data_IF_901307554905
#
_entry.id   IF_901307554905
#
_cell.length_a   1.000
_cell.length_b   1.000
_cell.length_c   1.000
_cell.angle_alpha   90.00
_cell.angle_beta   90.00
_cell.angle_gamma   90.00
#
_symmetry.space_group_name_H-M   'P 1'
#
loop_
_entity.id
_entity.type
_entity.pdbx_description
1 polymer ?
#
# COMPACT_ATOMS: atom_id res chain seq x y z
N UNK A 1 -20.70 -5.61 -2.13
CA UNK A 1 -20.43 -4.10 -2.26
C UNK A 1 -19.45 -3.44 -3.08
N UNK A 2 -18.36 -4.19 -3.59
CA UNK A 2 -17.25 -4.00 -4.22
C UNK A 2 -17.12 -4.93 -5.47
N UNK A 3 -18.12 -5.76 -5.54
CA UNK A 3 -18.65 -5.97 -7.21
C UNK A 3 -18.81 -5.60 -7.79
N UNK A 4 -18.15 -5.62 -8.91
CA UNK A 4 -17.88 -4.45 -10.51
C UNK A 4 -19.20 -5.58 -11.85
N UNK A 5 -19.31 -6.60 -11.47
CA UNK A 5 -20.06 -7.20 -12.21
C UNK A 5 -20.07 -8.47 -12.73
N UNK A 6 -20.61 -9.32 -13.53
CA UNK A 6 -20.49 -10.50 -13.74
C UNK A 6 -19.86 -11.02 -15.15
N UNK A 7 -18.40 -11.83 -15.71
CA UNK A 7 -17.59 -11.54 -16.54
C UNK A 7 -18.67 -12.49 -17.48
N UNK A 8 -19.60 -12.82 -16.93
CA UNK A 8 -20.64 -13.84 -17.96
C UNK A 8 -21.66 -12.37 -18.69
N UNK A 9 -21.95 -11.24 -17.89
CA UNK A 9 -22.66 -10.72 -18.51
C UNK A 9 -22.08 -9.36 -19.53
N UNK A 10 -21.02 -9.25 -18.73
CA UNK A 10 -20.07 -8.05 -19.00
C UNK A 10 -19.14 -8.06 -19.84
N UNK A 11 -17.79 -7.37 -20.30
CA UNK A 11 -16.40 -7.51 -20.58
C UNK A 11 -15.88 -6.75 -19.74
N UNK A 12 -14.59 -7.78 -19.19
CA UNK A 12 -13.36 -7.15 -18.36
C UNK A 12 -13.16 -5.89 -18.46
N UNK A 13 -13.07 -4.98 -19.85
CA UNK A 13 -12.91 -3.93 -20.13
C UNK A 13 -13.83 -3.00 -19.83
N UNK A 14 -14.50 -3.25 -19.59
CA UNK A 14 -16.10 -2.45 -19.20
C UNK A 14 -16.22 -2.23 -17.95
N UNK A 15 -15.96 -3.46 -17.12
CA UNK A 15 -16.05 -3.56 -15.71
C UNK A 15 -14.77 -2.40 -14.89
N UNK A 16 -13.39 -3.07 -16.10
CA UNK A 16 -12.10 -1.87 -15.56
C UNK A 16 -12.48 -0.32 -15.78
N UNK A 17 -13.03 -0.31 -16.49
CA UNK A 17 -12.79 1.24 -17.04
C UNK A 17 -14.97 2.14 -16.31
N UNK A 18 -15.34 1.40 -15.77
CA UNK A 18 -17.12 1.25 -15.45
C UNK A 18 -16.84 2.17 -14.28
N UNK A 19 -17.50 2.86 -13.98
CA UNK A 19 -17.49 4.16 -12.91
C UNK A 19 -17.47 3.68 -11.42
N UNK A 20 -17.81 2.09 -11.27
CA UNK A 20 -17.79 2.03 -9.81
C UNK A 20 -16.55 1.50 -9.70
N UNK A 21 -15.42 1.12 -10.59
CA UNK A 21 -14.00 0.69 -10.21
C UNK A 21 -13.44 1.88 -10.18
N UNK A 22 -13.72 2.78 -11.06
CA UNK A 22 -13.22 4.29 -11.25
C UNK A 22 -13.44 4.78 -10.14
N UNK A 23 -14.61 5.00 -9.22
CA UNK A 23 -14.68 5.04 -7.80
C UNK A 23 -14.30 4.42 -6.31
N UNK A 24 -13.82 3.18 -6.77
CA UNK A 24 -13.54 2.39 -5.77
C UNK A 24 -12.34 2.61 -6.15
N UNK A 25 -10.98 3.12 -6.93
CA UNK A 25 -9.41 3.43 -7.27
C UNK A 25 -9.75 4.50 -6.75
N UNK A 26 -10.33 5.81 -6.83
CA UNK A 26 -10.48 6.98 -6.06
C UNK A 26 -10.22 6.97 -4.34
N UNK A 27 -10.97 5.85 -3.82
CA UNK A 27 -11.43 6.09 -2.79
C UNK A 27 -10.07 5.42 -1.92
N UNK A 28 -9.31 5.17 -2.26
CA UNK A 28 -7.94 4.67 -1.76
C UNK A 28 -6.90 5.43 -1.52
N UNK A 29 -7.36 7.10 -2.18
CA UNK A 29 -6.28 7.97 -1.63
C UNK A 29 -7.48 9.11 -1.12
N UNK A 30 -8.38 9.55 -1.54
CA UNK A 30 -9.53 10.62 -1.06
C UNK A 30 -10.21 9.85 0.52
N UNK A 31 -9.91 8.72 0.88
CA UNK A 31 -10.69 8.42 2.27
C UNK A 31 -9.38 8.16 3.23
N UNK A 32 -8.30 8.93 2.54
CA UNK A 32 -7.12 7.91 3.62
C UNK A 32 -7.25 9.38 5.02
N UNK A 33 -7.31 8.98 5.76
CA UNK A 33 -7.17 9.98 7.56
C UNK A 33 -5.82 10.76 7.61
N UNK A 34 -6.06 11.91 8.42
CA UNK A 34 -4.88 12.55 8.11
C UNK A 34 -3.78 11.99 8.83
N UNK A 35 -3.57 11.20 9.80
CA UNK A 35 -2.33 10.36 10.11
C UNK A 35 -1.72 9.51 9.36
N UNK A 36 -2.56 9.15 7.99
CA UNK A 36 -2.12 8.65 6.66
C UNK A 36 -1.05 9.35 5.65
N UNK A 37 -2.06 10.52 5.26
CA UNK A 37 -1.44 11.53 4.82
C UNK A 37 -0.03 12.47 5.42
N UNK A 38 -0.08 12.40 6.88
CA UNK A 38 1.31 12.53 7.10
C UNK A 38 2.41 11.80 7.73
N UNK A 39 1.94 10.33 7.52
CA UNK A 39 2.72 9.40 7.71
C UNK A 39 3.86 9.19 6.71
N UNK A 40 5.21 9.20 7.11
CA UNK A 40 6.29 8.98 6.43
C UNK A 40 5.92 7.54 5.81
N UNK A 41 5.42 6.41 6.00
CA UNK A 41 5.42 5.62 4.83
C UNK A 41 4.25 4.93 4.34
N UNK A 42 3.34 6.00 4.03
CA UNK A 42 2.48 6.71 2.81
C UNK A 42 2.80 6.12 1.37
N UNK A 43 4.06 6.30 1.08
CA UNK A 43 4.58 6.23 -0.22
C UNK A 43 4.55 4.52 0.02
N UNK A 44 4.85 4.07 0.68
CA UNK A 44 4.74 2.17 0.92
C UNK A 44 3.21 1.81 0.94
N UNK A 45 3.11 2.60 1.98
CA UNK A 45 1.46 1.41 2.45
C UNK A 45 0.53 1.64 1.83
N UNK A 46 0.06 3.26 1.36
CA UNK A 46 -1.49 3.64 0.97
C UNK A 46 -2.64 3.53 1.50
N UNK A 47 -2.52 3.10 2.91
CA UNK A 47 -3.36 2.84 4.11
C UNK A 47 -3.93 1.40 3.38
N UNK A 48 -2.98 0.76 2.53
CA UNK A 48 -3.61 -1.04 2.65
C UNK A 48 -5.14 -1.41 2.22
N UNK A 49 -5.70 -1.94 1.88
CA UNK A 49 -6.65 -2.30 1.60
C UNK A 49 -7.78 -2.08 2.35
N UNK A 50 -8.69 -1.00 1.67
CA UNK A 50 -10.05 -0.70 2.48
C UNK A 50 -10.85 -1.48 3.06
N UNK A 51 -10.95 -2.56 2.46
CA UNK A 51 -11.13 -3.59 3.53
C UNK A 51 -11.06 -3.39 4.90
N UNK A 52 -9.89 -3.12 5.41
CA UNK A 52 -9.75 -3.51 6.57
C UNK A 52 -9.73 -1.53 7.16
N UNK A 53 -10.19 -0.91 6.43
CA UNK A 53 -10.01 0.69 7.13
C UNK A 53 -11.12 0.82 7.54
N UNK A 54 -11.54 0.61 9.71
CA UNK A 54 -12.22 0.43 9.86
C UNK A 54 -12.27 1.47 11.04
N UNK A 55 -11.40 1.88 11.26
CA UNK A 55 -10.42 2.35 12.62
C UNK A 55 -10.53 3.96 12.52
N UNK A 56 -10.50 4.45 13.26
CA UNK A 56 -10.11 6.14 13.55
C UNK A 56 -8.52 6.27 13.57
N UNK A 57 -7.80 7.25 13.58
CA UNK A 57 -6.68 7.31 13.65
C UNK A 57 -6.30 8.04 14.82
N UNK A 58 -5.78 8.81 14.97
CA UNK A 58 -4.81 9.98 16.49
C UNK A 58 -5.24 10.88 16.18
N UNK A 59 -6.52 11.18 15.25
CA UNK A 59 -6.65 12.28 15.26
C UNK A 59 -8.51 12.71 15.44
N UNK A 60 -8.87 11.06 15.33
CA UNK A 60 -10.41 11.04 15.36
C UNK A 60 -10.75 10.94 14.26
N UNK A 61 -10.06 11.12 12.78
CA UNK A 61 -11.01 10.67 11.81
C UNK A 61 -10.46 9.31 11.07
N UNK A 62 -12.13 8.70 10.44
CA UNK A 62 -12.20 7.10 9.73
C UNK A 62 -11.44 7.01 9.07
N UNK A 63 -11.73 5.55 8.84
CA UNK A 63 -10.81 5.10 7.58
C UNK A 63 -9.58 4.71 7.44
N UNK A 64 -9.17 4.50 9.16
CA UNK A 64 -7.26 3.88 9.50
C UNK A 64 -7.62 2.37 8.95
N UNK A 65 -6.43 1.47 8.42
CA UNK A 65 -6.30 0.70 8.67
C UNK A 65 -6.12 -0.39 10.10
N UNK A 66 -6.93 -1.50 10.76
CA UNK A 66 -6.78 -2.02 11.90
C UNK A 66 -5.33 -2.26 12.22
N UNK A 67 -4.54 -2.50 11.00
CA UNK A 67 -3.15 -3.21 11.51
C UNK A 67 -2.13 -1.76 10.99
N UNK A 68 -2.47 -1.33 11.13
CA UNK A 68 -1.71 0.00 10.77
C UNK A 68 -0.26 0.11 11.24
N UNK A 69 -0.51 0.01 13.05
CA UNK A 69 0.32 -0.16 13.69
C UNK A 69 1.91 -1.31 13.25
N UNK A 70 1.04 -2.38 12.49
CA UNK A 70 2.14 -3.47 12.13
C UNK A 70 2.70 -3.21 10.48
N UNK A 71 2.33 -2.52 10.51
CA UNK A 71 2.70 -2.37 8.57
C UNK A 71 3.60 -1.17 8.84
N UNK A 72 3.78 -0.27 10.07
CA UNK A 72 4.08 0.94 10.06
C UNK A 72 5.28 0.30 10.47
N UNK A 73 5.81 -0.34 11.72
CA UNK A 73 6.69 -1.47 11.81
C UNK A 73 7.69 -2.31 10.98
N UNK A 74 6.72 -2.72 10.22
CA UNK A 74 7.25 -3.77 8.97
C UNK A 74 8.14 -2.62 8.07
N UNK A 75 7.56 -1.38 7.87
CA UNK A 75 8.41 -0.80 6.11
C UNK A 75 9.23 -0.13 7.28
N UNK A 76 9.12 0.42 8.21
CA UNK A 76 10.54 0.69 9.06
C UNK A 76 11.43 -0.26 9.18
N UNK A 77 11.20 -1.16 9.94
CA UNK A 77 12.33 -2.21 9.99
C UNK A 77 12.70 -2.47 8.50
N UNK A 78 12.02 -2.72 7.49
CA UNK A 78 12.42 -3.06 5.96
C UNK A 78 12.94 -1.73 5.31
N UNK A 79 12.97 -0.73 5.98
CA UNK A 79 13.51 0.32 4.88
C UNK A 79 14.97 0.71 3.99
N UNK A 80 15.78 0.28 5.69
CA UNK A 80 17.09 0.43 5.25
C UNK A 80 17.43 -1.02 4.20
N UNK A 81 17.10 -1.75 4.10
CA UNK A 81 17.19 -3.26 3.14
C UNK A 81 16.50 -2.80 2.24
N UNK A 82 15.67 -2.49 1.92
CA UNK A 82 15.05 -1.92 0.60
C UNK A 82 15.87 -0.42 0.02
N UNK A 83 16.47 0.22 0.84
CA UNK A 83 17.02 1.43 0.35
C UNK A 83 18.26 0.99 -0.50
N UNK A 84 19.24 -0.30 0.09
CA UNK A 84 20.70 -1.12 0.04
C UNK A 84 20.12 -1.79 -1.56
N UNK A 85 18.96 -2.41 -1.83
CA UNK A 85 18.69 -3.09 -2.56
C UNK A 85 18.52 -1.96 -4.13
N UNK A 86 18.02 -1.30 -3.85
CA UNK A 86 17.47 0.20 -4.71
C UNK A 86 18.78 0.19 -5.35
N UNK A 87 20.02 0.51 -4.34
CA UNK A 87 20.93 1.02 -4.59
C UNK A 87 22.05 0.64 -5.74
N UNK A 88 21.79 -0.86 -5.37
CA UNK A 88 22.39 -2.40 -5.88
C UNK A 88 21.95 -2.08 -7.18
N UNK A 89 20.47 -1.79 -7.76
CA UNK A 89 19.75 -2.13 -9.18
C UNK A 89 20.28 -0.50 -9.68
N UNK A 90 19.79 0.62 -9.14
CA UNK A 90 20.63 1.62 -9.81
C UNK A 90 22.15 1.91 -10.56
N UNK A 91 23.13 0.98 -9.71
CA UNK A 91 24.42 0.92 -10.36
C UNK A 91 24.46 -0.78 -10.95
N UNK A 92 23.47 -1.21 -11.35
CA UNK A 92 23.47 -2.24 -12.60
C UNK A 92 23.93 -3.74 -11.65
N UNK A 93 23.46 -3.35 -10.41
CA UNK A 93 24.73 -4.87 -9.47
C UNK A 93 22.96 -5.44 -8.86
N UNK A 94 23.04 -6.86 -8.57
CA UNK A 94 21.92 -7.61 -8.10
C UNK A 94 21.35 -7.58 -6.69
N UNK A 95 20.25 -7.36 -6.81
CA UNK A 95 19.48 -6.89 -5.18
C UNK A 95 20.15 -7.51 -4.46
N UNK A 96 20.03 -9.08 -4.78
CA UNK A 96 20.72 -9.82 -4.04
C UNK A 96 21.80 -9.90 -2.74
N UNK A 97 22.31 -9.39 -3.72
CA UNK A 97 23.36 -8.68 -2.92
C UNK A 97 23.43 -8.62 -1.32
N UNK A 98 22.12 -8.08 -0.64
CA UNK A 98 21.80 -7.98 0.14
C UNK A 98 21.97 -8.96 1.01
N UNK A 99 21.72 -10.22 0.57
CA UNK A 99 22.29 -11.45 1.45
C UNK A 99 23.78 -11.58 1.89
N UNK A 100 24.39 -11.36 1.15
CA UNK A 100 25.98 -11.67 1.39
C UNK A 100 26.37 -10.10 2.72
N UNK A 101 25.59 -8.97 2.67
CA UNK A 101 25.60 -8.54 3.70
C UNK A 101 25.62 -8.33 5.33
N UNK A 102 23.95 -9.58 5.01
CA UNK A 102 23.05 -9.92 6.18
C UNK A 102 23.82 -10.99 6.72
N UNK A 103 24.72 -11.70 5.90
CA UNK A 103 25.72 -13.11 6.27
C UNK A 103 26.65 -12.64 6.76
N UNK A 104 27.56 -11.41 6.61
CA UNK A 104 28.61 -11.22 7.41
C UNK A 104 28.21 -10.31 8.15
N UNK A 105 26.84 -10.09 8.80
CA UNK A 105 26.44 -9.32 10.39
C UNK A 105 26.01 -10.77 11.35
#
# INVERSE_FOLDING_TARGET
>A
EYKLGNIREQSLIDMLYGEKQQAFSRLKHTSLPRQCKECDMEFACHGECPKNRFEKDKYGEPGLNYLCQGYYQYYTHVAPYMDFMKRELLAQRPPANIMNVLKNN
#
